data_IF_082411286858
#
_entry.id   IF_082411286858
#
_cell.length_a   1.000
_cell.length_b   1.000
_cell.length_c   1.000
_cell.angle_alpha   90.00
_cell.angle_beta   90.00
_cell.angle_gamma   90.00
#
_symmetry.space_group_name_H-M   'P 1'
#
loop_
_entity.id
_entity.type
_entity.pdbx_description
1 polymer ?
#
# COMPACT_ATOMS: atom_id res chain seq x y z
N UNK A 1 79.20 -17.48 3.86
CA UNK A 1 80.43 -16.36 4.78
C UNK A 1 81.05 -16.77 5.24
N UNK A 2 82.56 -16.68 4.82
CA UNK A 2 83.65 -17.36 5.73
C UNK A 2 84.32 -15.86 6.64
N UNK A 3 83.79 -16.14 8.04
CA UNK A 3 84.48 -14.87 9.07
C UNK A 3 85.44 -15.65 9.50
N UNK A 4 86.76 -14.70 10.11
CA UNK A 4 87.88 -15.34 10.36
C UNK A 4 87.43 -14.49 11.95
N UNK A 5 87.88 -15.21 12.75
CA UNK A 5 87.63 -15.16 14.35
C UNK A 5 88.49 -14.90 15.21
N UNK A 6 89.31 -13.84 15.75
CA UNK A 6 90.60 -14.32 16.74
C UNK A 6 89.98 -14.64 18.13
N UNK A 7 90.99 -15.23 19.13
CA UNK A 7 90.59 -15.55 20.32
C UNK A 7 89.73 -14.39 21.05
N UNK A 8 88.77 -14.70 21.39
CA UNK A 8 87.52 -13.44 22.54
C UNK A 8 87.29 -12.21 21.20
N UNK A 9 87.05 -12.92 19.72
CA UNK A 9 86.12 -12.19 18.77
C UNK A 9 84.78 -12.43 18.75
N UNK A 10 83.50 -12.11 18.54
CA UNK A 10 82.29 -12.78 18.49
C UNK A 10 81.79 -12.16 17.10
N UNK A 11 80.97 -12.66 16.39
CA UNK A 11 80.43 -12.31 15.39
C UNK A 11 78.67 -12.49 15.64
N UNK A 12 78.41 -11.30 14.96
CA UNK A 12 76.15 -11.95 14.96
C UNK A 12 76.00 -12.18 13.64
N UNK A 13 74.90 -12.90 13.63
CA UNK A 13 73.92 -13.00 12.37
C UNK A 13 72.35 -12.85 12.63
N UNK A 14 71.30 -12.45 12.17
CA UNK A 14 69.76 -12.32 12.64
C UNK A 14 69.44 -13.46 11.81
N UNK A 15 68.60 -14.07 12.33
CA UNK A 15 67.37 -15.42 11.62
C UNK A 15 66.18 -14.64 11.63
N UNK A 16 65.24 -14.56 10.65
CA UNK A 16 64.22 -14.52 10.10
C UNK A 16 63.22 -15.38 9.81
N UNK A 17 62.26 -15.92 9.52
CA UNK A 17 61.07 -16.67 8.95
C UNK A 17 60.90 -15.86 7.99
N UNK A 18 60.45 -17.18 6.62
CA UNK A 18 60.32 -16.91 5.73
C UNK A 18 58.62 -15.79 5.75
N UNK A 19 58.07 -15.43 5.00
CA UNK A 19 57.05 -14.99 4.43
C UNK A 19 56.15 -16.02 3.87
N UNK A 20 54.63 -16.00 4.31
CA UNK A 20 54.11 -16.79 3.08
C UNK A 20 53.87 -18.22 3.55
N UNK A 21 54.23 -18.51 5.12
CA UNK A 21 54.53 -20.31 5.25
C UNK A 21 52.88 -20.54 6.23
N UNK A 22 52.18 -21.40 5.80
CA UNK A 22 51.10 -22.01 5.94
C UNK A 22 51.05 -22.69 7.52
N UNK A 23 49.49 -22.61 8.46
CA UNK A 23 49.83 -22.87 9.71
C UNK A 23 50.28 -24.25 9.88
N UNK A 24 51.20 -24.11 11.39
CA UNK A 24 52.12 -24.90 11.41
C UNK A 24 53.17 -24.80 12.43
N UNK A 25 53.70 -25.81 12.80
CA UNK A 25 55.23 -25.73 13.44
C UNK A 25 56.68 -25.54 12.70
N UNK A 26 57.20 -24.81 12.77
CA UNK A 26 58.44 -25.14 11.95
C UNK A 26 59.96 -24.55 12.84
N UNK A 27 60.29 -25.64 13.23
CA UNK A 27 61.66 -26.07 13.67
C UNK A 27 62.43 -26.60 12.98
N UNK A 28 63.94 -25.98 13.22
CA UNK A 28 65.10 -26.32 12.45
C UNK A 28 66.25 -25.51 13.45
N UNK A 29 67.58 -26.39 13.44
CA UNK A 29 68.60 -26.14 13.52
C UNK A 29 69.63 -24.93 13.18
N UNK A 30 70.21 -23.72 12.75
CA UNK A 30 70.83 -23.35 12.22
C UNK A 30 72.42 -23.20 12.75
N UNK A 31 73.17 -24.24 12.08
CA UNK A 31 74.77 -24.80 12.46
C UNK A 31 75.20 -24.41 11.77
N UNK A 32 76.63 -23.93 13.23
CA UNK A 32 77.57 -22.82 12.95
C UNK A 32 78.80 -24.00 12.41
N UNK A 33 79.70 -23.61 11.80
CA UNK A 33 80.39 -25.05 12.17
C UNK A 33 82.03 -24.20 11.27
N UNK A 34 83.32 -24.03 11.61
CA UNK A 34 84.29 -23.57 11.08
C UNK A 34 84.21 -24.69 10.21
N UNK A 35 85.76 -24.09 9.26
CA UNK A 35 86.25 -24.17 7.90
C UNK A 35 86.35 -25.60 7.81
N UNK A 36 86.68 -26.34 8.47
CA UNK A 36 87.22 -27.80 8.09
C UNK A 36 86.13 -28.58 8.96
N UNK A 37 85.28 -28.46 9.53
CA UNK A 37 83.86 -29.18 10.47
C UNK A 37 84.56 -29.74 11.52
N UNK A 38 85.37 -29.22 12.79
CA UNK A 38 85.63 -29.81 13.20
C UNK A 38 85.21 -29.10 14.72
N UNK A 39 84.82 -28.22 14.44
CA UNK A 39 83.69 -27.38 15.45
C UNK A 39 82.42 -27.01 14.74
N UNK A 40 81.52 -27.49 15.44
CA UNK A 40 79.65 -27.56 15.56
C UNK A 40 79.28 -26.99 16.64
N UNK A 41 78.66 -25.99 16.22
CA UNK A 41 77.60 -25.80 17.03
C UNK A 41 76.12 -25.12 16.69
N UNK A 42 75.10 -25.00 17.54
CA UNK A 42 73.90 -24.80 16.45
C UNK A 42 73.04 -24.15 17.46
N UNK A 43 72.14 -23.23 17.01
CA UNK A 43 70.86 -22.59 17.37
C UNK A 43 69.90 -22.91 16.42
N UNK A 44 69.00 -23.53 18.12
CA UNK A 44 67.38 -24.29 17.46
C UNK A 44 66.36 -22.67 17.78
N UNK A 45 65.87 -22.69 16.37
CA UNK A 45 64.84 -22.17 16.15
C UNK A 45 63.69 -22.56 16.06
N UNK A 46 62.25 -21.29 16.90
CA UNK A 46 61.01 -22.54 16.41
C UNK A 46 60.26 -21.27 16.06
N UNK A 47 58.97 -21.59 15.09
CA UNK A 47 58.14 -20.40 14.84
C UNK A 47 56.79 -21.22 14.61
N UNK A 48 55.49 -20.53 14.71
CA UNK A 48 54.39 -21.25 14.55
C UNK A 48 53.68 -20.29 14.15
N UNK A 49 53.04 -20.75 12.84
CA UNK A 49 52.14 -20.02 12.22
C UNK A 49 50.63 -20.63 12.80
N UNK A 50 49.69 -19.82 13.32
CA UNK A 50 48.13 -20.03 13.59
C UNK A 50 47.61 -20.18 12.58
N UNK A 51 46.03 -21.10 12.36
CA UNK A 51 45.26 -20.68 11.45
C UNK A 51 44.40 -19.08 12.13
N UNK A 52 43.73 -18.72 11.52
CA UNK A 52 43.12 -17.07 12.01
C UNK A 52 41.58 -18.23 12.52
N UNK A 53 41.22 -17.20 13.78
CA UNK A 53 40.21 -17.80 14.24
C UNK A 53 39.19 -17.78 13.25
N UNK A 54 37.92 -18.64 13.50
CA UNK A 54 36.83 -18.65 12.31
C UNK A 54 35.85 -17.17 12.79
N UNK A 55 36.13 -16.81 11.75
CA UNK A 55 34.77 -15.52 11.84
C UNK A 55 33.42 -15.69 11.17
N UNK A 56 32.53 -16.02 11.30
CA UNK A 56 30.81 -16.39 10.65
C UNK A 56 30.16 -15.01 10.56
N UNK A 57 30.27 -14.63 9.80
CA UNK A 57 29.21 -12.83 9.02
C UNK A 57 28.81 -13.47 7.86
N UNK A 58 27.14 -12.66 7.59
CA UNK A 58 26.57 -12.46 6.62
C UNK A 58 25.96 -11.05 6.47
N UNK A 59 25.85 -10.96 5.26
CA UNK A 59 25.30 -9.46 4.72
C UNK A 59 24.68 -9.80 3.45
N UNK A 60 23.00 -8.93 3.51
CA UNK A 60 22.11 -9.17 2.43
C UNK A 60 22.11 -7.71 1.52
N UNK A 61 22.16 -7.55 0.28
CA UNK A 61 21.84 -6.38 -0.71
C UNK A 61 20.63 -6.90 -1.64
N UNK A 62 19.69 -5.49 -1.64
CA UNK A 62 19.45 -5.26 -0.94
C UNK A 62 19.04 -4.87 0.32
N UNK A 63 19.15 -4.44 1.59
CA UNK A 63 18.48 -3.93 2.68
C UNK A 63 17.25 -3.92 2.62
N UNK A 64 16.28 -3.19 1.76
CA UNK A 64 15.14 -2.77 1.75
C UNK A 64 14.61 -3.23 0.16
N UNK A 65 13.61 -3.59 0.48
CA UNK A 65 12.55 -3.98 -0.87
C UNK A 65 11.35 -3.03 -0.76
N UNK A 66 11.15 -2.31 -1.75
CA UNK A 66 10.13 -1.59 -1.65
C UNK A 66 9.03 -1.85 -3.10
N UNK A 67 7.47 -2.37 -3.05
CA UNK A 67 6.75 -2.70 -3.84
C UNK A 67 5.90 -2.15 -4.28
N UNK A 68 5.34 -0.52 -4.03
CA UNK A 68 4.87 0.17 -4.19
C UNK A 68 3.45 -0.05 -3.32
N UNK A 69 2.23 0.26 -3.88
CA UNK A 69 1.28 -0.10 -3.82
C UNK A 69 0.18 -0.55 -4.63
N UNK A 70 -0.90 -1.00 -4.21
CA UNK A 70 -1.93 -1.72 -4.96
C UNK A 70 -3.31 -1.56 -4.74
N UNK A 71 -4.51 -1.47 -5.64
CA UNK A 71 -5.46 -1.32 -5.04
C UNK A 71 -6.51 -2.99 -4.54
N UNK A 72 -7.13 -3.28 -3.13
CA UNK A 72 -7.77 -4.46 -2.86
C UNK A 72 -8.04 -5.12 -4.47
N UNK A 73 -8.04 -6.15 -4.66
CA UNK A 73 -8.08 -7.40 -5.11
C UNK A 73 -7.68 -6.89 -6.78
N UNK A 74 -6.34 -6.55 -6.51
CA UNK A 74 -5.44 -5.93 -7.73
C UNK A 74 -5.25 -8.03 -8.25
N UNK A 75 -4.62 -8.20 -9.55
CA UNK A 75 -4.02 -9.03 -10.72
C UNK A 75 -2.81 -8.81 -10.93
N UNK A 76 -2.23 -7.67 -10.79
CA UNK A 76 -0.85 -7.78 -11.30
C UNK A 76 -0.57 -7.67 -10.07
N UNK A 77 0.29 -8.43 -9.66
CA UNK A 77 1.19 -8.57 -8.55
C UNK A 77 2.57 -8.07 -8.94
N UNK A 78 3.00 -6.74 -7.72
CA UNK A 78 4.64 -6.09 -8.51
C UNK A 78 5.68 -7.47 -8.89
N UNK A 79 6.81 -7.17 -9.28
CA UNK A 79 7.54 -7.85 -9.85
C UNK A 79 8.27 -8.44 -8.25
N UNK A 80 9.01 -9.79 -8.84
CA UNK A 80 10.09 -10.02 -7.74
C UNK A 80 10.89 -9.58 -8.05
N UNK A 81 11.94 -9.07 -6.49
CA UNK A 81 12.98 -8.41 -6.52
C UNK A 81 14.04 -9.48 -6.22
N UNK A 82 15.46 -9.26 -6.63
CA UNK A 82 15.97 -10.02 -6.14
C UNK A 82 16.96 -9.85 -5.03
N UNK A 83 17.47 -10.72 -3.64
CA UNK A 83 18.08 -10.32 -3.02
C UNK A 83 19.75 -11.25 -3.07
N UNK A 84 20.99 -10.94 -2.59
CA UNK A 84 21.72 -11.07 -2.76
C UNK A 84 22.33 -11.29 -1.31
N UNK A 85 22.50 -12.72 -0.69
CA UNK A 85 23.13 -12.76 0.84
C UNK A 85 25.18 -13.28 0.87
N UNK A 86 25.65 -12.37 1.26
CA UNK A 86 27.07 -12.59 0.72
C UNK A 86 27.77 -13.47 2.65
N UNK A 87 28.77 -14.27 2.41
CA UNK A 87 29.01 -14.56 3.26
C UNK A 87 30.30 -13.88 3.85
N UNK A 88 30.68 -12.70 4.55
CA UNK A 88 31.58 -12.13 4.55
C UNK A 88 32.47 -12.16 5.76
N UNK A 89 32.42 -13.57 6.19
CA UNK A 89 33.10 -14.51 7.30
C UNK A 89 34.80 -14.91 6.39
N UNK A 90 35.45 -15.57 7.41
CA UNK A 90 36.49 -16.48 6.37
C UNK A 90 36.19 -17.79 6.66
N UNK A 91 34.82 -18.08 7.30
CA UNK A 91 34.95 -19.53 7.46
C UNK A 91 33.92 -19.87 6.42
N UNK A 92 33.11 -21.14 6.06
CA UNK A 92 32.37 -21.66 4.99
C UNK A 92 30.93 -21.82 5.95
N UNK A 93 29.80 -21.38 5.74
CA UNK A 93 28.53 -21.48 6.23
C UNK A 93 27.21 -21.92 5.43
N UNK A 94 26.48 -22.74 6.24
CA UNK A 94 25.48 -23.60 5.11
C UNK A 94 23.98 -22.39 5.69
N UNK A 95 23.01 -21.84 4.92
CA UNK A 95 22.17 -20.79 4.81
C UNK A 95 20.87 -22.00 5.09
N UNK A 96 20.33 -21.57 5.80
CA UNK A 96 18.73 -22.08 6.03
C UNK A 96 18.02 -21.07 4.47
N UNK A 97 16.94 -22.19 4.32
CA UNK A 97 15.78 -21.57 3.48
C UNK A 97 14.84 -20.60 4.16
N UNK A 98 14.82 -19.14 3.29
CA UNK A 98 14.58 -17.95 3.88
C UNK A 98 12.52 -18.32 3.78
N UNK A 99 12.07 -18.01 4.45
CA UNK A 99 10.27 -17.78 3.94
C UNK A 99 9.92 -16.36 4.52
N UNK A 100 8.31 -16.29 4.12
CA UNK A 100 7.99 -15.16 4.35
C UNK A 100 6.32 -15.30 4.65
N UNK A 101 5.59 -14.84 5.23
CA UNK A 101 4.02 -14.84 5.81
C UNK A 101 3.05 -14.10 4.50
N UNK A 102 3.77 -13.11 4.52
CA UNK A 102 2.84 -12.45 3.41
C UNK A 102 3.60 -11.87 1.78
N UNK A 103 5.02 -12.84 1.58
CA UNK A 103 5.44 -12.45 0.33
C UNK A 103 5.76 -14.14 0.32
N UNK A 104 6.06 -14.22 -0.84
CA UNK A 104 6.89 -15.08 -1.81
C UNK A 104 8.15 -15.19 -1.85
N UNK A 105 9.06 -16.53 -1.00
CA UNK A 105 10.41 -16.20 -1.35
C UNK A 105 10.89 -17.21 -2.43
N UNK A 106 11.63 -17.02 -2.90
CA UNK A 106 12.36 -18.22 -3.95
C UNK A 106 13.13 -19.28 -3.71
N UNK A 107 13.33 -20.50 -4.05
CA UNK A 107 14.35 -20.93 -3.15
C UNK A 107 15.72 -20.45 -3.15
N UNK A 108 16.57 -20.43 -2.52
CA UNK A 108 18.42 -19.69 -2.42
C UNK A 108 18.98 -20.23 -3.71
N UNK A 109 19.86 -19.88 -4.64
CA UNK A 109 20.90 -20.47 -5.65
C UNK A 109 21.53 -21.73 -5.13
N UNK A 110 22.10 -21.32 -3.52
CA UNK A 110 22.92 -22.65 -3.12
C UNK A 110 22.84 -22.27 -1.96
N UNK A 111 23.02 -23.06 -1.11
CA UNK A 111 22.99 -22.88 0.64
C UNK A 111 24.72 -23.27 1.03
N UNK A 112 25.19 -23.83 0.54
CA UNK A 112 26.66 -23.33 1.21
C UNK A 112 27.58 -22.63 0.54
N UNK A 113 28.25 -21.00 1.60
CA UNK A 113 29.11 -20.46 1.01
C UNK A 113 30.13 -20.78 1.82
N UNK A 114 31.30 -20.56 0.72
CA UNK A 114 32.40 -20.80 1.41
C UNK A 114 32.78 -18.63 1.87
N UNK A 115 34.06 -18.61 2.31
CA UNK A 115 34.49 -17.19 2.49
C UNK A 115 34.35 -16.52 0.99
N UNK A 116 33.52 -15.23 0.90
CA UNK A 116 33.28 -14.19 0.09
C UNK A 116 32.36 -14.79 -1.03
N UNK A 117 32.08 -15.62 -1.07
CA UNK A 117 31.20 -16.72 -1.56
C UNK A 117 29.48 -16.01 -1.39
N UNK A 118 28.59 -15.84 -2.72
CA UNK A 118 27.13 -15.10 -2.52
C UNK A 118 26.21 -16.26 -3.17
N UNK A 119 25.00 -16.27 -2.33
CA UNK A 119 23.92 -16.70 -3.10
C UNK A 119 22.90 -15.94 -2.97
N UNK A 120 21.52 -15.98 -3.71
CA UNK A 120 20.77 -15.46 -4.25
C UNK A 120 19.59 -15.79 -3.92
N UNK A 121 18.19 -15.09 -3.63
CA UNK A 121 16.78 -15.38 -3.79
C UNK A 121 16.16 -14.23 -4.28
N UNK A 122 14.76 -14.84 -4.64
CA UNK A 122 13.69 -13.22 -5.11
C UNK A 122 12.60 -13.68 -3.90
N UNK A 123 12.18 -12.00 -3.46
CA UNK A 123 11.30 -11.62 -2.81
C UNK A 123 9.78 -11.09 -3.61
N UNK A 124 8.28 -11.76 -3.29
CA UNK A 124 7.38 -10.75 -4.41
C UNK A 124 6.24 -11.00 -3.02
N UNK A 125 5.65 -9.65 -3.20
CA UNK A 125 4.06 -9.59 -2.30
C UNK A 125 3.29 -11.25 -2.76
N UNK A 126 2.36 -11.54 -1.51
CA UNK A 126 1.77 -12.45 -2.06
C UNK A 126 0.10 -12.11 -2.77
N UNK A 127 -0.42 -12.75 -3.82
CA UNK A 127 -1.15 -12.11 -4.31
C UNK A 127 -2.34 -12.46 -3.64
N UNK A 128 -4.04 -11.19 -3.62
CA UNK A 128 -5.02 -11.28 -3.30
C UNK A 128 -4.95 -10.66 -1.45
N UNK A 129 -3.65 -10.10 -1.36
CA UNK A 129 -3.62 -9.23 0.18
C UNK A 129 -5.02 -8.40 0.29
N UNK A 130 -5.52 -8.52 1.39
CA UNK A 130 -6.34 -7.72 1.59
C UNK A 130 -5.69 -5.77 1.93
N UNK A 131 -6.67 -4.88 2.17
CA UNK A 131 -6.18 -3.58 2.07
C UNK A 131 -5.66 -3.46 3.62
N UNK A 132 -4.13 -2.85 3.67
CA UNK A 132 -3.21 -3.26 5.08
C UNK A 132 -1.95 -2.45 4.33
N UNK A 133 -1.16 -2.23 5.61
CA UNK A 133 0.18 -2.23 5.04
C UNK A 133 1.04 -3.46 5.75
N UNK A 134 1.85 -3.85 5.00
CA UNK A 134 2.97 -5.35 4.63
C UNK A 134 4.22 -4.73 4.84
N UNK A 135 4.76 -5.09 5.77
CA UNK A 135 6.31 -4.89 6.50
C UNK A 135 6.29 -6.23 7.07
N UNK A 136 7.69 -6.60 6.65
CA UNK A 136 7.74 -8.06 6.69
C UNK A 136 9.27 -8.30 6.83
N UNK A 137 10.39 -8.50 7.74
CA UNK A 137 11.24 -9.02 7.86
C UNK A 137 11.90 -10.00 7.98
N UNK A 138 12.16 -10.58 6.62
CA UNK A 138 12.73 -11.89 5.94
C UNK A 138 14.01 -12.20 6.42
N UNK A 139 13.97 -12.97 7.01
CA UNK A 139 15.35 -13.32 7.90
C UNK A 139 16.04 -14.77 7.07
N UNK A 140 16.84 -15.04 6.90
CA UNK A 140 18.17 -15.56 6.50
C UNK A 140 18.92 -15.54 7.47
N UNK A 141 18.87 -17.15 8.25
CA UNK A 141 19.86 -17.78 9.39
C UNK A 141 20.95 -18.47 8.79
N UNK A 142 21.87 -18.79 9.43
CA UNK A 142 22.71 -20.00 8.76
C UNK A 142 22.70 -21.39 10.11
N UNK A 143 23.73 -21.99 9.74
CA UNK A 143 24.61 -22.85 10.84
C UNK A 143 25.06 -22.79 12.00
N UNK A 144 25.70 -21.65 11.51
CA UNK A 144 26.84 -21.34 12.82
C UNK A 144 25.57 -19.58 13.49
N UNK A 145 24.34 -19.61 13.54
CA UNK A 145 23.76 -18.86 14.18
C UNK A 145 23.83 -17.50 13.96
N UNK A 146 24.62 -17.52 12.51
CA UNK A 146 24.20 -15.66 12.36
C UNK A 146 23.11 -15.73 11.22
N UNK A 147 22.22 -14.85 11.37
CA UNK A 147 21.41 -14.10 10.74
C UNK A 147 21.33 -12.33 10.07
N UNK A 148 21.28 -12.63 9.27
CA UNK A 148 20.83 -11.27 8.48
C UNK A 148 19.44 -11.14 8.04
N UNK A 149 18.26 -9.74 8.01
CA UNK A 149 17.29 -9.76 7.58
C UNK A 149 17.66 -9.17 6.25
N UNK A 150 16.56 -9.01 5.67
CA UNK A 150 15.60 -7.96 4.48
C UNK A 150 14.37 -7.48 5.01
N UNK A 151 14.03 -6.32 4.82
CA UNK A 151 12.90 -5.34 4.84
C UNK A 151 12.28 -5.43 3.73
N UNK A 152 10.74 -6.01 3.27
CA UNK A 152 10.13 -6.26 2.93
C UNK A 152 8.88 -5.01 2.63
N UNK A 153 8.09 -4.15 2.08
CA UNK A 153 7.35 -3.80 1.87
C UNK A 153 6.51 -3.41 1.34
N UNK A 154 4.90 -3.12 1.04
CA UNK A 154 4.07 -3.41 0.42
C UNK A 154 2.85 -3.21 1.01
N UNK A 155 1.71 -2.16 0.19
CA UNK A 155 0.75 -1.55 0.50
C UNK A 155 -0.38 -1.45 -0.19
N UNK A 156 -1.50 -2.28 0.33
CA UNK A 156 -2.52 -2.93 -0.22
C UNK A 156 -3.71 -1.36 0.22
N UNK A 157 -4.13 -0.68 -1.01
CA UNK A 157 -5.55 0.08 -0.18
C UNK A 157 -6.72 -0.51 -0.28
N UNK A 158 -7.52 0.32 0.43
CA UNK A 158 -8.98 -0.19 -0.28
C UNK A 158 -9.22 0.35 -1.51
N UNK A 159 -9.87 -0.69 -2.03
CA UNK A 159 -10.53 -0.55 -3.68
C UNK A 159 -11.28 0.79 -3.19
N UNK A 160 -11.22 2.02 -3.82
CA UNK A 160 -12.62 2.97 -4.19
C UNK A 160 -13.59 2.01 -4.73
N UNK A 161 -14.32 1.87 -3.91
CA UNK A 161 -15.78 1.69 -4.26
C UNK A 161 -16.37 2.99 -5.34
N UNK A 162 -16.02 2.95 -6.43
CA UNK A 162 -16.90 3.86 -7.13
C UNK A 162 -18.51 3.91 -6.81
N UNK A 163 -18.58 4.73 -5.77
CA UNK A 163 -19.99 5.21 -4.97
C UNK A 163 -21.05 6.26 -5.84
N UNK A 164 -20.76 6.03 -7.11
CA UNK A 164 -21.49 7.02 -8.37
C UNK A 164 -22.43 5.54 -8.74
N UNK A 165 -22.75 5.42 -7.64
CA UNK A 165 -24.43 4.49 -7.24
C UNK A 165 -25.20 6.32 -7.58
N UNK A 166 -25.17 6.50 -8.91
CA UNK A 166 -25.49 7.89 -9.12
C UNK A 166 -26.62 7.95 -7.81
N UNK A 167 -26.56 8.95 -6.92
CA UNK A 167 -27.98 9.11 -6.13
C UNK A 167 -28.68 9.41 -6.11
N UNK A 168 -29.97 9.69 -6.59
CA UNK A 168 -31.10 9.73 -7.51
C UNK A 168 -31.72 11.51 -6.35
N UNK A 169 -31.01 12.17 -7.26
CA UNK A 169 -31.20 13.10 -6.36
C UNK A 169 -32.40 14.61 -7.48
N UNK A 170 -32.85 15.13 -6.11
CA UNK A 170 -33.80 15.98 -7.11
C UNK A 170 -32.92 17.72 -7.24
N UNK A 171 -32.59 17.60 -8.39
CA UNK A 171 -32.27 19.04 -10.04
C UNK A 171 -33.43 20.03 -10.16
N UNK A 172 -34.81 19.91 -9.90
CA UNK A 172 -35.49 20.66 -10.11
C UNK A 172 -36.92 20.07 -10.22
N UNK A 173 -38.20 21.03 -10.08
CA UNK A 173 -39.36 20.67 -10.35
C UNK A 173 -40.29 21.56 -11.37
N UNK A 174 -40.58 20.90 -11.97
CA UNK A 174 -41.49 21.23 -13.18
C UNK A 174 -43.54 22.43 -12.93
N UNK A 175 -43.29 23.23 -12.45
CA UNK A 175 -44.37 23.91 -11.69
C UNK A 175 -45.70 23.62 -12.99
N UNK A 176 -46.89 23.56 -12.83
CA UNK A 176 -48.22 23.16 -12.93
C UNK A 176 -48.55 25.21 -13.73
N UNK A 177 -49.03 24.72 -14.85
CA UNK A 177 -49.19 25.93 -15.73
C UNK A 177 -50.75 26.31 -14.75
N UNK A 178 -50.96 27.68 -14.74
CA UNK A 178 -52.14 28.17 -13.82
C UNK A 178 -53.46 27.90 -14.61
N UNK A 179 -54.28 27.78 -13.78
CA UNK A 179 -55.71 27.57 -13.88
C UNK A 179 -56.41 28.61 -14.26
N UNK A 180 -56.88 29.07 -15.54
CA UNK A 180 -58.02 30.02 -16.05
C UNK A 180 -59.63 29.46 -15.88
N UNK A 181 -60.38 30.29 -15.73
CA UNK A 181 -61.75 30.73 -16.51
C UNK A 181 -62.10 29.03 -15.91
N UNK A 182 -62.15 28.99 -14.49
CA UNK A 182 -63.39 28.04 -13.83
C UNK A 182 -64.52 28.64 -13.75
N UNK A 183 -65.71 27.90 -14.30
CA UNK A 183 -66.74 28.67 -14.23
C UNK A 183 -67.26 28.80 -12.73
N UNK A 184 -68.29 30.01 -12.71
CA UNK A 184 -68.75 30.73 -11.07
C UNK A 184 -69.47 29.40 -10.50
N UNK A 185 -69.01 29.59 -9.07
CA UNK A 185 -69.49 28.17 -8.77
C UNK A 185 -68.89 27.06 -8.60
N UNK A 186 -67.66 27.19 -8.98
CA UNK A 186 -66.94 25.77 -8.94
C UNK A 186 -66.37 25.64 -7.57
N UNK A 187 -66.63 24.49 -7.07
CA UNK A 187 -66.49 23.85 -6.05
C UNK A 187 -65.16 23.92 -5.28
N UNK A 188 -64.75 24.35 -4.09
CA UNK A 188 -63.48 24.29 -3.57
C UNK A 188 -62.92 22.49 -2.94
N UNK A 189 -62.91 22.34 -3.99
CA UNK A 189 -62.02 21.04 -3.98
C UNK A 189 -61.01 21.19 -5.33
N UNK A 190 -59.99 19.78 -4.61
CA UNK A 190 -58.66 19.79 -5.66
C UNK A 190 -59.03 19.47 -7.14
N UNK A 191 -60.25 18.63 -7.04
CA UNK A 191 -60.52 18.08 -7.94
C UNK A 191 -61.36 19.07 -9.34
N UNK A 192 -62.31 19.69 -8.30
CA UNK A 192 -63.31 20.88 -8.94
C UNK A 192 -62.25 22.07 -9.81
N UNK A 193 -61.44 22.17 -9.00
CA UNK A 193 -60.40 23.80 -9.32
C UNK A 193 -59.59 23.03 -10.50
N UNK A 194 -59.60 22.04 -10.87
CA UNK A 194 -58.78 21.52 -12.04
C UNK A 194 -57.05 20.91 -10.91
N UNK A 195 -56.92 21.11 -10.31
CA UNK A 195 -55.44 21.22 -9.40
C UNK A 195 -54.47 19.61 -9.69
N UNK A 196 -53.94 19.30 -10.25
CA UNK A 196 -53.10 18.01 -10.78
C UNK A 196 -52.78 17.32 -9.41
N UNK A 197 -53.00 15.96 -9.35
CA UNK A 197 -52.34 14.97 -8.30
C UNK A 197 -50.93 14.77 -8.40
N UNK A 198 -50.17 15.09 -9.76
CA UNK A 198 -48.75 15.04 -9.32
C UNK A 198 -48.27 15.72 -10.01
N UNK A 199 -47.04 16.00 -10.25
CA UNK A 199 -46.14 16.83 -11.26
C UNK A 199 -44.71 16.52 -11.25
N UNK A 200 -44.50 16.75 -12.51
CA UNK A 200 -42.70 15.94 -13.21
C UNK A 200 -42.17 17.09 -12.11
N UNK A 201 -40.99 16.02 -11.46
CA UNK A 201 -39.55 16.05 -10.91
C UNK A 201 -38.32 16.37 -12.09
N UNK A 202 -37.27 16.66 -11.95
CA UNK A 202 -36.00 16.24 -12.67
C UNK A 202 -35.46 16.00 -11.75
N UNK A 203 -34.73 14.87 -11.91
CA UNK A 203 -33.72 14.05 -10.86
C UNK A 203 -32.25 14.14 -11.88
N UNK A 204 -31.27 13.66 -11.16
CA UNK A 204 -30.33 13.02 -11.34
C UNK A 204 -30.00 11.72 -12.04
N UNK A 205 -31.17 11.19 -12.25
CA UNK A 205 -31.82 9.89 -12.95
C UNK A 205 -32.42 10.03 -13.83
N UNK A 206 -33.04 11.21 -14.58
CA UNK A 206 -34.70 11.59 -15.36
C UNK A 206 -35.44 11.76 -14.89
N UNK A 207 -36.41 12.16 -15.38
CA UNK A 207 -37.55 13.15 -14.68
C UNK A 207 -38.71 12.06 -14.75
N UNK A 208 -39.34 11.89 -13.52
CA UNK A 208 -40.15 11.47 -12.46
C UNK A 208 -41.49 11.83 -12.13
N UNK A 209 -42.89 11.22 -12.12
CA UNK A 209 -43.73 11.96 -11.45
C UNK A 209 -43.78 11.64 -10.03
N UNK A 210 -44.34 12.63 -9.35
CA UNK A 210 -44.34 13.78 -7.74
C UNK A 210 -45.52 13.68 -7.89
N UNK A 211 -46.07 13.41 -6.70
CA UNK A 211 -47.47 13.64 -5.87
C UNK A 211 -47.43 14.87 -5.19
N UNK A 212 -48.48 15.48 -5.05
CA UNK A 212 -48.63 16.56 -4.96
C UNK A 212 -49.87 17.16 -3.79
N UNK A 213 -49.23 17.42 -2.85
CA UNK A 213 -50.37 18.23 -1.48
C UNK A 213 -51.08 19.88 -1.90
N UNK A 214 -52.41 19.96 -1.95
CA UNK A 214 -52.58 21.27 -2.34
C UNK A 214 -53.39 21.72 -0.75
N UNK A 215 -52.90 22.73 -0.92
CA UNK A 215 -53.74 23.80 0.07
C UNK A 215 -55.60 24.60 -0.21
N UNK A 216 -56.03 23.78 -0.27
CA UNK A 216 -57.24 24.46 -0.95
C UNK A 216 -57.78 25.28 0.24
N UNK A 217 -58.13 24.50 1.50
CA UNK A 217 -58.71 25.48 2.10
C UNK A 217 -58.36 26.53 2.71
N UNK A 218 -56.68 26.87 2.51
CA UNK A 218 -55.67 27.70 2.54
C UNK A 218 -56.24 28.86 1.45
N UNK A 219 -57.05 28.49 0.79
CA UNK A 219 -57.07 29.79 -0.12
C UNK A 219 -58.17 30.84 -0.30
N UNK A 220 -58.09 31.77 -0.26
CA UNK A 220 -59.00 32.99 -0.24
C UNK A 220 -59.98 32.77 -1.20
N UNK A 221 -60.37 31.45 -2.06
CA UNK A 221 -61.44 31.65 -2.99
C UNK A 221 -63.11 31.40 -1.90
N UNK A 222 -63.65 31.93 -2.36
CA UNK A 222 -65.02 31.66 -2.05
C UNK A 222 -66.26 31.62 -3.30
N UNK A 223 -66.34 29.97 -3.13
CA UNK A 223 -67.76 29.82 -3.92
C UNK A 223 -68.76 30.09 -4.48
N UNK A 224 -69.47 31.03 -3.00
CA UNK A 224 -70.24 31.85 -3.05
C UNK A 224 -70.39 32.73 -3.94
N UNK A 225 -69.36 33.75 -4.18
CA UNK A 225 -69.51 34.89 -5.07
C UNK A 225 -69.39 35.01 -5.96
N UNK A 226 -70.42 35.83 -6.65
CA UNK A 226 -70.59 36.06 -7.75
C UNK A 226 -69.59 36.57 -8.71
N UNK A 227 -68.61 37.73 -8.28
CA UNK A 227 -67.65 38.50 -8.76
C UNK A 227 -66.88 37.58 -9.32
N UNK A 228 -65.88 37.67 -10.42
CA UNK A 228 -64.69 36.98 -10.49
C UNK A 228 -63.46 36.88 -9.84
N UNK A 229 -62.80 35.50 -9.59
CA UNK A 229 -62.12 35.59 -8.10
C UNK A 229 -60.61 35.09 -9.30
N UNK A 230 -59.59 35.78 -8.84
CA UNK A 230 -58.22 35.25 -8.92
C UNK A 230 -57.52 35.03 -7.23
N UNK A 231 -57.05 33.44 -7.55
CA UNK A 231 -56.39 33.38 -5.81
C UNK A 231 -55.12 32.23 -6.05
N UNK A 232 -54.48 32.24 -4.97
CA UNK A 232 -53.69 31.13 -5.37
C UNK A 232 -53.74 29.96 -4.35
N UNK A 233 -53.74 29.11 -5.44
CA UNK A 233 -53.20 27.55 -4.34
C UNK A 233 -51.87 26.83 -4.03
N UNK A 234 -51.25 26.76 -2.68
CA UNK A 234 -50.19 26.38 -2.41
C UNK A 234 -50.16 24.90 -2.76
N UNK A 235 -48.76 24.27 -3.34
CA UNK A 235 -48.92 22.65 -3.81
C UNK A 235 -47.84 22.61 -2.74
N UNK A 236 -47.68 21.40 -2.15
CA UNK A 236 -46.55 20.70 -1.58
C UNK A 236 -46.10 19.51 -2.29
N UNK A 237 -45.11 18.99 -3.08
CA UNK A 237 -44.56 18.24 -3.60
C UNK A 237 -44.00 17.50 -2.73
N UNK A 238 -44.90 15.87 -2.43
CA UNK A 238 -43.95 14.89 -2.06
C UNK A 238 -42.88 14.04 -2.66
N UNK A 239 -42.10 14.15 -2.43
CA UNK A 239 -40.41 13.19 -3.28
C UNK A 239 -40.91 11.64 -3.38
N UNK A 240 -40.80 11.40 -4.10
CA UNK A 240 -40.52 9.94 -4.09
C UNK A 240 -39.90 9.25 -3.58
N UNK A 241 -39.88 7.74 -2.85
CA UNK A 241 -39.09 7.29 -1.87
C UNK A 241 -37.77 6.94 -3.36
N UNK A 242 -36.49 6.81 -2.23
CA UNK A 242 -35.46 7.00 -3.07
C UNK A 242 -34.75 8.16 -4.01
N UNK A 243 -35.41 9.28 -3.52
CA UNK A 243 -35.29 10.57 -4.28
C UNK A 243 -34.69 11.51 -2.85
N UNK A 244 -33.57 11.78 -3.41
CA UNK A 244 -32.95 12.93 -2.47
C UNK A 244 -32.79 14.39 -2.52
N UNK A 245 -33.10 15.25 -1.23
CA UNK A 245 -32.88 16.64 -2.06
C UNK A 245 -31.70 17.46 -1.25
N UNK A 246 -30.48 16.68 -1.80
CA UNK A 246 -29.47 17.16 -0.74
C UNK A 246 -29.16 19.31 -1.22
N UNK A 247 -29.59 19.41 -2.22
CA UNK A 247 -29.66 20.88 -2.67
C UNK A 247 -30.58 22.09 -1.91
N UNK A 248 -31.50 21.34 -0.88
CA UNK A 248 -32.69 22.24 -0.11
C UNK A 248 -33.59 22.44 -1.68
N UNK A 249 -33.75 22.39 -2.76
CA UNK A 249 -34.82 22.48 -3.81
C UNK A 249 -35.97 23.19 -2.86
N UNK A 250 -36.22 24.14 -3.23
CA UNK A 250 -37.94 24.61 -2.67
C UNK A 250 -38.84 23.66 -3.09
N UNK A 251 -39.50 22.45 -2.30
CA UNK A 251 -41.12 21.74 -2.81
C UNK A 251 -42.21 22.36 -2.74
N UNK A 252 -42.42 23.70 -2.26
CA UNK A 252 -43.47 24.14 -2.28
C UNK A 252 -43.16 25.62 -3.30
N UNK A 253 -45.10 25.41 -4.11
CA UNK A 253 -44.93 26.28 -5.03
C UNK A 253 -46.51 26.73 -4.93
N UNK A 254 -46.96 27.54 -5.56
CA UNK A 254 -48.11 28.12 -5.79
C UNK A 254 -49.01 28.14 -6.96
N UNK A 255 -49.90 27.93 -7.52
CA UNK A 255 -50.62 28.32 -8.86
C UNK A 255 -51.57 29.26 -8.65
N UNK A 256 -51.75 29.72 -9.74
CA UNK A 256 -53.03 31.00 -10.18
C UNK A 256 -53.80 30.31 -10.25
N UNK A 257 -55.61 30.45 -9.83
CA UNK A 257 -56.31 30.10 -10.18
C UNK A 257 -58.00 30.86 -10.62
N UNK A 258 -57.94 31.12 -11.64
CA UNK A 258 -59.14 31.83 -12.22
C UNK A 258 -60.74 31.51 -12.18
N UNK A 259 -61.56 31.86 -11.74
CA UNK A 259 -62.56 31.66 -11.64
C UNK A 259 -63.63 32.61 -12.24
N UNK A 260 -64.88 32.51 -12.86
CA UNK A 260 -65.12 33.37 -13.56
C UNK A 260 -66.81 34.16 -12.92
N UNK A 261 -67.05 35.18 -13.24
CA UNK A 261 -67.96 35.92 -12.65
C UNK A 261 -69.13 35.27 -13.08
N UNK A 262 -70.46 35.27 -12.19
CA UNK A 262 -71.43 34.72 -12.63
C UNK A 262 -72.08 35.81 -14.26
N UNK A 263 -72.13 35.37 -14.71
CA UNK A 263 -72.90 36.02 -16.47
C UNK A 263 -74.68 35.33 -16.28
N UNK A 264 -75.05 36.38 -15.78
CA UNK A 264 -76.76 36.46 -15.66
C UNK A 264 -76.97 36.38 -17.31
N UNK A 265 -77.47 35.14 -17.78
CA UNK A 265 -78.67 35.07 -18.57
C UNK A 265 -79.63 35.65 -18.67
#
# INVERSE_FOLDING_TARGET
LIIKLSPGDHATFTVQPKTGLAAGSYNGTIQITDKDGSIKDGVSVSFEVTEPAPVYNLSVSPENLEFGNAEEGYKNIPEAQTVTVTNTGNTAITLQQPSGMNYTVSSLSKTELNAGESATFTVQPAGGLSASEYVEDIAVSSSADVEVSVNAHFTVTEKKTDNTKKENNLTGIKKPSDIKDLPNGTEKTQKALKLPETVTIKTTKGEQKASVTWDVNGCSYNPSSVDRQTFNVKGTVKLPDGVKNPDGIITVFAVSVSVNGYSGS
#
